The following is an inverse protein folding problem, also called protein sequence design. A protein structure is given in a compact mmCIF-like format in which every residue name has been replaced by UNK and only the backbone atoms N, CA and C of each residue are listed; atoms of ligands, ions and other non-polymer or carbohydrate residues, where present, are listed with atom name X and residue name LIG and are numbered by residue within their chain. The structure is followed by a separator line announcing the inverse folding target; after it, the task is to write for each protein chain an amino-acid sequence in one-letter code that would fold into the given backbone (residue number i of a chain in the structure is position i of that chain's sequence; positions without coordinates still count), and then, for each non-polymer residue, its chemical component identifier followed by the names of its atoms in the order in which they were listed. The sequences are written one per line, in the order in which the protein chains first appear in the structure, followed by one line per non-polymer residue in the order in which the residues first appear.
data_IF_184777207786
#
_entry.id   IF_184777207786
#
_cell.length_a   1.000
_cell.length_b   1.000
_cell.length_c   1.000
_cell.angle_alpha   90.00
_cell.angle_beta   90.00
_cell.angle_gamma   90.00
#
_symmetry.space_group_name_H-M   'P 1'
#
loop_
_entity.id
_entity.type
_entity.pdbx_description
1 polymer ?
#
# COMPACT_ATOMS: atom_id res chain seq x y z
N UNK A 1 -6.14 -13.22 4.19
CA UNK A 1 -5.45 -11.53 3.60
C UNK A 1 -4.01 -11.42 4.39
N UNK A 2 -2.99 -10.75 4.14
CA UNK A 2 -2.03 -10.89 4.98
C UNK A 2 -2.27 -8.87 5.38
N UNK A 3 -1.54 -8.38 6.17
CA UNK A 3 -1.69 -7.01 7.00
C UNK A 3 -0.15 -7.36 6.42
N UNK A 4 0.28 -5.95 5.31
CA UNK A 4 1.21 -5.58 4.83
C UNK A 4 2.14 -4.45 5.96
N UNK A 5 1.19 -3.79 6.04
CA UNK A 5 1.26 -2.05 7.04
C UNK A 5 0.49 -1.07 6.71
N UNK A 6 0.42 0.19 7.08
CA UNK A 6 -0.34 1.39 7.41
C UNK A 6 0.07 2.31 6.05
N UNK A 7 -0.79 3.06 5.56
CA UNK A 7 -1.37 3.42 4.15
C UNK A 7 -0.62 4.93 5.06
N UNK A 8 -0.05 5.78 5.01
CA UNK A 8 0.74 7.06 5.55
C UNK A 8 0.20 8.05 4.61
N UNK A 9 -0.32 8.32 3.38
CA UNK A 9 -0.36 9.16 2.67
C UNK A 9 -0.18 8.71 0.96
N UNK A 10 -1.03 10.09 0.40
CA UNK A 10 -1.20 10.25 -1.19
C UNK A 10 -0.05 11.15 -1.73
N UNK A 11 1.02 10.46 -1.95
CA UNK A 11 2.27 11.43 -2.28
C UNK A 11 1.95 12.53 -3.47
N UNK A 12 2.21 13.89 -4.16
CA UNK A 12 1.95 14.84 -5.10
C UNK A 12 2.31 14.03 -6.13
N UNK A 13 2.67 12.90 -6.34
CA UNK A 13 3.00 11.81 -7.91
C UNK A 13 1.67 11.50 -8.06
N UNK A 14 0.72 11.50 -7.07
CA UNK A 14 -1.01 10.32 -7.04
C UNK A 14 -0.35 9.18 -6.49
N UNK A 15 0.79 8.44 -5.75
CA UNK A 15 1.01 7.08 -5.77
C UNK A 15 0.70 7.58 -3.99
N UNK A 16 0.18 6.14 -3.53
CA UNK A 16 -0.11 5.54 -2.38
C UNK A 16 0.92 5.24 -0.89
N UNK A 17 1.69 5.86 -0.99
CA UNK A 17 2.80 5.39 0.33
C UNK A 17 2.79 4.17 1.43
N UNK A 18 2.85 3.58 1.92
CA UNK A 18 2.45 2.55 2.51
C UNK A 18 3.68 2.10 3.44
N UNK A 19 3.75 2.21 4.68
CA UNK A 19 4.95 1.42 5.41
C UNK A 19 5.04 0.21 5.81
N UNK A 20 5.67 -1.03 4.89
CA UNK A 20 5.30 -2.14 5.37
C UNK A 20 6.91 -2.67 6.11
N UNK A 21 6.42 -3.67 6.89
CA UNK A 21 7.74 -4.51 7.59
C UNK A 21 8.14 -5.75 6.72
N UNK A 22 7.77 -6.12 5.53
CA UNK A 22 7.59 -7.06 4.79
C UNK A 22 8.62 -6.80 3.27
N UNK A 23 9.17 -7.36 2.75
CA UNK A 23 9.51 -7.38 0.94
C UNK A 23 8.64 -8.40 -0.13
N UNK A 24 7.80 -8.76 0.35
CA UNK A 24 7.33 -10.09 -0.48
C UNK A 24 5.78 -9.17 -1.02
N UNK A 25 5.88 -8.34 -0.97
CA UNK A 25 4.66 -7.37 -2.08
C UNK A 25 4.51 -6.91 -3.12
N UNK A 26 6.18 -6.81 -3.79
CA UNK A 26 6.23 -6.61 -5.12
C UNK A 26 5.35 -6.90 -6.26
N UNK A 27 4.30 -6.34 -7.32
CA UNK A 27 3.56 -6.58 -7.85
C UNK A 27 2.52 -6.49 -7.71
N UNK A 28 2.09 -7.15 -6.33
CA UNK A 28 0.96 -7.43 -5.49
C UNK A 28 -0.79 -6.52 -5.84
N UNK A 29 -1.49 -6.40 -5.26
CA UNK A 29 -2.83 -6.20 -5.75
C UNK A 29 -2.74 -5.49 -4.09
N UNK A 30 -3.15 -3.83 -3.86
CA UNK A 30 -3.33 -3.90 -2.29
C UNK A 30 -4.80 -3.96 -2.02
N UNK A 31 -5.16 -4.20 -0.87
CA UNK A 31 -6.44 -4.67 0.36
C UNK A 31 -6.84 -3.73 0.80
N UNK A 32 -7.99 -3.14 0.99
CA UNK A 32 -8.66 -2.47 2.31
C UNK A 32 -9.10 -3.66 3.26
N UNK A 33 -9.00 -3.36 4.41
CA UNK A 33 -9.55 -4.01 5.41
C UNK A 33 -11.05 -4.48 5.28
N UNK A 34 -11.86 -4.57 4.22
CA UNK A 34 -13.10 -4.98 3.66
C UNK A 34 -12.85 -6.06 1.93
N UNK A 35 -11.51 -5.84 2.07
CA UNK A 35 -11.30 -7.14 0.40
C UNK A 35 -11.47 -6.24 -0.61
N UNK A 36 -11.76 -4.98 -0.64
CA UNK A 36 -12.09 -3.91 -1.86
C UNK A 36 -10.31 -3.90 -2.15
N UNK A 37 -10.09 -4.13 -3.85
CA UNK A 37 -8.91 -3.65 -4.35
C UNK A 37 -8.84 -2.44 -4.33
N UNK A 38 -7.47 -1.50 -3.83
CA UNK A 38 -7.39 -0.21 -3.63
C UNK A 38 -6.45 0.31 -4.73
N UNK A 39 -5.44 -0.19 -4.61
CA UNK A 39 -3.51 -0.36 -5.53
C UNK A 39 -3.06 -1.19 -6.18
N UNK A 40 -2.29 -1.29 -6.75
CA UNK A 40 -1.50 -1.99 -7.20
C UNK A 40 -0.07 -1.79 -6.90
N UNK A 41 1.16 -2.50 -6.35
CA UNK A 41 2.39 -2.63 -5.81
C UNK A 41 3.33 -2.10 -7.01
N UNK A 42 3.97 -0.85 -7.09
CA UNK A 42 4.53 -0.54 -8.33
C UNK A 42 6.24 -0.46 -8.42
N UNK A 43 6.60 -0.52 -6.72
CA UNK A 43 8.00 -0.12 -6.40
C UNK A 43 8.02 -0.60 -4.77
N UNK A 44 9.17 -0.87 -4.35
CA UNK A 44 9.50 -0.92 -3.09
C UNK A 44 11.21 -0.53 -2.54
N UNK A 45 10.35 0.68 -1.79
CA UNK A 45 11.99 1.76 -1.85
C UNK A 45 12.38 1.86 -0.16
N UNK A 46 13.83 2.26 0.34
CA UNK A 46 13.93 2.48 1.43
C UNK A 46 14.65 1.37 2.35
N UNK A 47 14.37 1.32 3.91
CA UNK A 47 15.58 0.32 4.76
C UNK A 47 14.71 -1.01 4.36
N UNK A 48 15.90 -2.23 5.05
CA UNK A 48 15.40 -3.29 4.75
C UNK A 48 14.43 -4.08 5.44
N UNK A 49 14.40 -3.29 6.62
CA UNK A 49 13.56 -4.09 8.06
C UNK A 49 12.45 -3.32 8.06
N UNK A 50 12.24 -2.32 7.34
CA UNK A 50 11.09 -1.38 7.61
C UNK A 50 11.06 -0.31 6.07
N UNK A 51 10.62 -1.57 5.04
CA UNK A 51 10.80 -0.94 3.56
C UNK A 51 9.25 0.15 3.69
N UNK A 52 9.31 0.99 2.63
CA UNK A 52 8.10 1.64 2.12
C UNK A 52 7.96 1.16 0.63
N UNK A 53 6.40 0.78 0.39
CA UNK A 53 5.50 0.37 -0.53
C UNK A 53 5.40 1.77 -1.52
N UNK A 54 5.46 2.02 -2.96
CA UNK A 54 5.14 3.12 -3.53
C UNK A 54 4.01 2.12 -4.19
N UNK A 55 2.40 2.64 -4.28
CA UNK A 55 1.39 1.83 -5.28
C UNK A 55 0.48 2.93 -5.74
N UNK A 56 0.24 2.38 -6.95
CA UNK A 56 -0.48 2.92 -7.76
C UNK A 56 -2.11 2.40 -7.33
N UNK A 57 -2.81 4.18 -6.84
CA UNK A 57 -4.41 3.63 -6.73
C UNK A 57 -5.07 3.22 -8.07
N UNK A 58 -5.84 2.69 -7.94
CA UNK A 58 -7.03 2.12 -8.99
C UNK A 58 -8.47 3.31 -8.96
N UNK A 59 -8.17 3.65 -8.09
CA UNK A 59 -9.83 4.81 -7.73
C UNK A 59 -9.33 5.85 -6.71
N UNK A 60 -10.02 6.80 -6.79
CA UNK A 60 -10.43 8.04 -5.78
C UNK A 60 -10.53 7.62 -3.96
N UNK A 61 -11.38 6.44 -4.19
CA UNK A 61 -11.58 5.39 -2.88
C UNK A 61 -10.11 5.15 -1.83
N UNK A 62 -9.20 5.13 -2.54
CA UNK A 62 -7.86 5.02 -2.00
C UNK A 62 -7.81 5.99 -1.07
N UNK A 63 -8.66 7.03 -0.90
CA UNK A 63 -8.05 8.30 0.10
C UNK A 63 -8.36 8.23 1.56
N UNK A 64 -9.69 6.83 1.43
CA UNK A 64 -10.43 6.47 2.91
C UNK A 64 -9.46 5.24 3.19
N UNK A 65 -8.26 5.13 3.14
CA UNK A 65 -7.66 4.35 3.54
C UNK A 65 -6.32 4.76 3.78
N UNK A 66 -6.05 5.77 4.06
CA UNK A 66 -5.07 6.78 4.44
C UNK A 66 -5.47 7.15 5.77
N UNK A 67 -4.10 6.05 6.69
CA UNK A 67 -4.11 6.19 8.64
C UNK A 67 -4.49 4.84 8.71
N UNK A 68 -5.03 3.77 7.57
CA UNK A 68 -5.84 2.71 8.08
C UNK A 68 -4.40 1.10 7.51
N UNK A 69 -4.81 0.21 8.23
CA UNK A 69 -3.65 -0.98 7.60
C UNK A 69 -4.44 -1.42 6.34
N UNK A 70 -3.42 -1.87 5.69
CA UNK A 70 -3.33 -2.30 4.72
C UNK A 70 -3.28 -3.69 4.24
N UNK A 71 -3.95 -4.32 3.39
CA UNK A 71 -3.68 -6.23 3.26
C UNK A 71 -3.02 -6.50 1.89
N UNK A 72 -2.52 -7.26 1.50
CA UNK A 72 -2.49 -8.08 0.40
C UNK A 72 -2.90 -9.78 0.43
N UNK A 73 -3.74 -10.16 -0.51
CA UNK A 73 -3.98 -11.82 -0.78
C UNK A 73 -2.53 -12.89 -1.07
#
# INVERSE_FOLDING_TARGET
MEQIGLALHIAKSGRLIIQCKSKKVNGKNVFDQRGNKIAKVSEIIGPVKSPYVSAIPLNDKVKRVIGKKVYIK
#
